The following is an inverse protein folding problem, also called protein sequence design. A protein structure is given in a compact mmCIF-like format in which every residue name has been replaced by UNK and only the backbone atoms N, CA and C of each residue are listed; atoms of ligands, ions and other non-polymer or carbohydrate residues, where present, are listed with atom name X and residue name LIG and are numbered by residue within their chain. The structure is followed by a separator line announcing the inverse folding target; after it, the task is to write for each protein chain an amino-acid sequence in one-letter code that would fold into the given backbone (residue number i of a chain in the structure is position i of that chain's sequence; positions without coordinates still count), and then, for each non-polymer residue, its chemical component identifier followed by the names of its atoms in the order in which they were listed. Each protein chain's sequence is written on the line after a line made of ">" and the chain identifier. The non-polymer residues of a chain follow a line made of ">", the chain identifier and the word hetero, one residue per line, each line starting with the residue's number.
data_IF_364452821632
#
_entry.id   IF_364452821632
#
_cell.length_a   1.000
_cell.length_b   1.000
_cell.length_c   1.000
_cell.angle_alpha   90.00
_cell.angle_beta   90.00
_cell.angle_gamma   90.00
#
_symmetry.space_group_name_H-M   'P 1'
#
loop_
_entity.id
_entity.type
_entity.pdbx_description
1 polymer ?
#
# COMPACT_ATOMS: atom_id res chain seq x y z
N UNK A 1 -8.82 -35.41 -22.44
CA UNK A 1 -8.51 -34.22 -22.73
C UNK A 1 -9.48 -33.48 -23.18
N UNK A 2 -10.77 -33.31 -22.55
CA UNK A 2 -12.03 -32.08 -22.93
C UNK A 2 -11.35 -31.21 -23.05
N UNK A 3 -11.30 -29.97 -24.27
CA UNK A 3 -10.98 -28.73 -24.27
C UNK A 3 -11.49 -27.82 -23.64
N UNK A 4 -10.91 -26.73 -22.90
CA UNK A 4 -12.09 -25.79 -22.17
C UNK A 4 -12.94 -25.66 -23.26
N UNK A 5 -14.61 -25.41 -23.49
CA UNK A 5 -15.01 -24.68 -24.11
C UNK A 5 -15.45 -23.10 -23.65
N UNK A 6 -14.64 -22.57 -24.85
CA UNK A 6 -14.56 -21.22 -24.25
C UNK A 6 -16.00 -20.62 -24.18
N UNK A 7 -16.11 -20.36 -23.01
CA UNK A 7 -17.76 -19.74 -22.54
C UNK A 7 -17.13 -18.45 -23.15
N UNK A 8 -18.85 -17.88 -23.91
CA UNK A 8 -18.91 -16.88 -24.80
C UNK A 8 -18.42 -15.77 -23.86
N UNK A 9 -17.17 -15.34 -24.07
CA UNK A 9 -16.97 -14.28 -23.53
C UNK A 9 -17.28 -13.11 -24.20
N UNK A 10 -18.54 -12.62 -23.59
CA UNK A 10 -19.48 -11.35 -23.63
C UNK A 10 -18.38 -10.35 -24.56
N UNK A 11 -17.67 -9.86 -25.83
CA UNK A 11 -16.42 -9.14 -25.75
C UNK A 11 -17.74 -7.90 -25.98
N UNK A 12 -17.17 -6.68 -24.95
CA UNK A 12 -18.39 -5.50 -24.92
C UNK A 12 -18.02 -4.39 -25.81
N UNK A 13 -18.39 -4.29 -27.19
CA UNK A 13 -18.39 -3.52 -27.87
C UNK A 13 -19.44 -1.93 -27.54
N UNK A 14 -18.49 -0.97 -27.42
CA UNK A 14 -19.55 -0.08 -26.44
C UNK A 14 -19.12 0.92 -28.33
N UNK A 15 -20.91 1.39 -28.06
CA UNK A 15 -21.50 2.06 -29.37
C UNK A 15 -20.88 3.84 -29.04
N UNK A 16 -19.69 4.17 -30.03
CA UNK A 16 -19.67 5.45 -30.16
C UNK A 16 -20.66 6.36 -30.51
N UNK A 17 -21.48 7.24 -29.09
CA UNK A 17 -22.70 7.55 -28.89
C UNK A 17 -22.57 9.15 -30.15
N UNK A 18 -23.16 9.40 -30.90
CA UNK A 18 -23.55 10.60 -31.93
C UNK A 18 -23.65 11.65 -30.82
N UNK A 19 -22.09 12.43 -30.42
CA UNK A 19 -22.08 13.52 -29.84
C UNK A 19 -23.20 14.91 -29.81
N UNK A 20 -24.94 14.36 -29.58
CA UNK A 20 -25.42 15.52 -29.97
C UNK A 20 -24.91 16.74 -28.96
N UNK A 21 -24.73 17.63 -29.42
CA UNK A 21 -24.38 19.17 -29.05
C UNK A 21 -25.48 19.52 -27.79
N UNK A 22 -24.94 18.87 -26.82
CA UNK A 22 -25.64 19.31 -25.40
C UNK A 22 -24.93 20.31 -25.29
N UNK A 23 -25.33 21.21 -25.35
CA UNK A 23 -25.18 22.82 -24.98
C UNK A 23 -25.20 22.68 -23.20
N UNK A 24 -23.95 22.69 -23.22
CA UNK A 24 -23.83 22.51 -21.25
C UNK A 24 -22.44 21.50 -20.95
N UNK A 25 -22.13 20.53 -21.28
CA UNK A 25 -21.39 19.27 -21.07
C UNK A 25 -19.95 19.79 -21.30
N UNK A 26 -19.10 19.31 -20.29
CA UNK A 26 -17.76 19.64 -19.59
C UNK A 26 -16.86 18.96 -20.94
N UNK A 27 -16.26 19.76 -21.45
CA UNK A 27 -15.13 19.25 -22.46
C UNK A 27 -14.30 18.81 -21.65
N UNK A 28 -13.49 17.50 -21.15
CA UNK A 28 -12.35 17.49 -20.95
C UNK A 28 -11.31 17.64 -21.67
N UNK A 29 -10.57 17.46 -21.32
CA UNK A 29 -9.24 17.98 -21.94
C UNK A 29 -8.47 16.99 -22.82
N UNK A 30 -9.20 15.60 -23.24
CA UNK A 30 -8.80 14.58 -23.96
C UNK A 30 -9.87 14.36 -24.87
N UNK A 31 -10.49 14.98 -24.92
CA UNK A 31 -11.31 14.97 -26.26
C UNK A 31 -10.88 15.44 -27.77
N UNK A 32 -9.58 16.18 -27.79
CA UNK A 32 -9.46 16.69 -28.94
C UNK A 32 -8.37 15.65 -29.91
N UNK A 33 -8.27 14.30 -29.68
CA UNK A 33 -7.53 13.61 -29.89
C UNK A 33 -8.54 12.38 -31.05
N UNK A 34 -9.29 12.09 -31.75
CA UNK A 34 -9.37 11.41 -32.94
C UNK A 34 -11.31 11.64 -33.35
N UNK A 35 -11.15 12.23 -35.08
CA UNK A 35 -12.53 12.35 -35.16
C UNK A 35 -12.64 11.45 -36.76
N UNK A 36 -11.07 10.45 -36.82
CA UNK A 36 -10.86 9.32 -37.78
C UNK A 36 -11.82 8.75 -37.21
N UNK A 37 -12.54 7.87 -38.14
CA UNK A 37 -13.41 7.11 -37.93
C UNK A 37 -12.75 5.62 -37.93
N UNK A 38 -12.25 5.17 -36.59
CA UNK A 38 -11.72 3.89 -36.34
C UNK A 38 -12.44 2.88 -36.64
N UNK A 39 -12.65 2.21 -37.64
CA UNK A 39 -13.05 1.16 -37.78
C UNK A 39 -12.68 -0.47 -36.78
N UNK A 40 -13.66 -0.78 -36.39
CA UNK A 40 -13.38 -1.85 -35.06
C UNK A 40 -12.74 -3.24 -35.72
N UNK A 41 -12.37 -3.10 -37.37
CA UNK A 41 -11.72 -3.91 -38.09
C UNK A 41 -10.02 -3.80 -38.04
N UNK A 42 -9.67 -2.20 -38.31
CA UNK A 42 -8.56 -1.48 -38.16
C UNK A 42 -7.87 -2.78 -36.59
N UNK A 43 -8.67 -2.41 -35.78
CA UNK A 43 -8.07 -2.54 -34.41
C UNK A 43 -7.44 -4.23 -34.08
N UNK A 44 -8.51 -4.91 -34.83
CA UNK A 44 -8.14 -6.21 -34.58
C UNK A 44 -6.83 -6.96 -35.19
N UNK A 45 -5.53 -7.05 -34.37
CA UNK A 45 -4.43 -7.18 -34.17
C UNK A 45 -4.13 -8.88 -35.15
N UNK A 46 -5.26 -9.51 -34.74
CA UNK A 46 -5.19 -10.41 -34.81
C UNK A 46 -6.10 -11.22 -36.13
N UNK A 47 -5.78 -12.02 -36.82
CA UNK A 47 -7.04 -12.82 -38.02
C UNK A 47 -7.47 -14.28 -36.75
N UNK A 48 -8.61 -13.92 -36.04
CA UNK A 48 -9.57 -14.52 -35.38
C UNK A 48 -10.82 -14.92 -36.84
N UNK A 49 -11.33 -16.59 -35.86
CA UNK A 49 -12.34 -16.89 -36.57
C UNK A 49 -13.37 -16.18 -36.85
N UNK A 50 -14.75 -15.91 -37.25
CA UNK A 50 -15.78 -15.40 -37.12
C UNK A 50 -16.67 -15.98 -36.04
N UNK A 51 -16.91 -15.46 -35.03
CA UNK A 51 -17.70 -16.06 -34.09
C UNK A 51 -18.97 -15.35 -33.89
N UNK A 52 -19.89 -16.12 -34.20
CA UNK A 52 -21.66 -15.41 -34.46
C UNK A 52 -22.17 -15.05 -32.82
N UNK A 53 -21.56 -13.29 -32.59
CA UNK A 53 -22.24 -12.51 -31.46
C UNK A 53 -23.20 -11.79 -31.95
N UNK A 54 -24.19 -12.21 -30.85
CA UNK A 54 -25.52 -11.64 -30.44
C UNK A 54 -25.35 -9.98 -29.53
N UNK A 55 -25.17 -8.70 -30.61
CA UNK A 55 -25.38 -7.49 -29.94
C UNK A 55 -26.38 -7.87 -29.41
N UNK A 56 -26.51 -7.17 -27.87
CA UNK A 56 -27.18 -6.56 -26.64
C UNK A 56 -26.96 -4.78 -26.69
N UNK A 57 -27.83 -3.82 -26.79
CA UNK A 57 -28.04 -2.79 -26.73
C UNK A 57 -28.52 -2.64 -25.36
N UNK A 58 -28.42 -1.55 -24.91
CA UNK A 58 -28.36 -1.06 -23.70
C UNK A 58 -29.19 0.27 -23.46
N UNK A 59 -30.61 0.41 -24.09
CA UNK A 59 -31.32 1.79 -24.26
C UNK A 59 -30.56 2.81 -23.23
N UNK A 60 -30.19 4.30 -23.75
CA UNK A 60 -30.14 5.30 -23.18
C UNK A 60 -28.91 5.01 -22.08
N UNK A 61 -27.53 4.30 -22.69
CA UNK A 61 -26.00 4.16 -21.85
C UNK A 61 -24.78 4.28 -23.12
N UNK A 62 -25.09 5.11 -22.98
CA UNK A 62 -23.66 5.41 -23.84
C UNK A 62 -22.17 5.13 -23.31
N UNK A 63 -21.59 4.94 -24.44
CA UNK A 63 -19.75 4.74 -24.13
C UNK A 63 -18.83 4.90 -22.71
N UNK A 64 -19.18 6.64 -22.76
CA UNK A 64 -19.07 7.40 -22.03
C UNK A 64 -19.75 7.23 -20.23
N UNK A 65 -20.43 6.75 -20.55
CA UNK A 65 -21.58 7.03 -19.26
C UNK A 65 -20.91 5.77 -18.30
N UNK A 66 -19.93 4.76 -18.99
CA UNK A 66 -19.41 3.64 -17.81
C UNK A 66 -18.31 3.87 -17.33
N UNK A 67 -17.53 5.33 -16.91
CA UNK A 67 -16.79 5.45 -16.20
C UNK A 67 -17.78 7.01 -15.38
N UNK A 68 -19.33 6.86 -15.35
CA UNK A 68 -19.54 8.26 -15.03
C UNK A 68 -20.05 7.55 -13.17
N UNK A 69 -18.77 8.67 -12.50
CA UNK A 69 -19.02 7.96 -10.94
C UNK A 69 -20.90 8.08 -9.77
N UNK A 70 -21.66 8.64 -10.98
CA UNK A 70 -22.93 8.94 -10.20
C UNK A 70 -23.25 7.39 -10.32
N UNK A 71 -22.79 6.35 -11.95
CA UNK A 71 -23.68 5.27 -11.90
C UNK A 71 -22.33 4.09 -10.63
N UNK A 72 -21.10 4.67 -11.00
CA UNK A 72 -20.17 3.71 -10.70
C UNK A 72 -20.31 3.13 -9.05
N UNK A 73 -20.46 4.58 -8.20
CA UNK A 73 -21.15 4.79 -7.12
C UNK A 73 -21.43 3.59 -6.48
N UNK A 74 -23.21 4.12 -6.76
CA UNK A 74 -24.09 3.51 -6.16
C UNK A 74 -23.98 1.46 -5.98
N UNK A 75 -23.15 1.24 -7.50
CA UNK A 75 -22.78 -0.17 -7.63
C UNK A 75 -21.88 -0.58 -6.82
N UNK A 76 -21.37 0.18 -6.40
CA UNK A 76 -19.96 -0.45 -5.86
C UNK A 76 -20.59 -0.05 -4.07
N UNK A 77 -21.16 0.67 -3.67
CA UNK A 77 -21.81 0.75 -2.49
C UNK A 77 -23.15 -0.24 -2.35
N UNK A 78 -23.48 -1.21 -3.74
CA UNK A 78 -24.50 -2.29 -3.01
C UNK A 78 -24.07 -3.40 -2.56
N UNK A 79 -24.73 -3.94 -1.52
CA UNK A 79 -24.43 -5.14 -0.82
C UNK A 79 -24.93 -6.28 -1.75
N UNK A 80 -25.88 -5.77 -2.54
CA UNK A 80 -26.01 -7.47 -3.16
C UNK A 80 -25.22 -7.97 -4.27
N UNK A 81 -24.87 -8.96 -3.62
CA UNK A 81 -23.57 -9.45 -5.11
C UNK A 81 -24.12 -10.03 -6.12
N UNK A 82 -25.52 -9.98 -5.83
CA UNK A 82 -25.77 -10.84 -7.05
C UNK A 82 -25.97 -10.09 -8.63
N UNK A 83 -25.95 -8.78 -7.84
CA UNK A 83 -25.89 -7.67 -9.08
C UNK A 83 -24.56 -7.73 -9.91
N UNK A 84 -23.82 -8.14 -8.96
CA UNK A 84 -22.39 -8.09 -10.08
C UNK A 84 -22.39 -9.19 -10.72
N UNK A 85 -23.29 -10.26 -11.01
CA UNK A 85 -23.18 -11.29 -11.95
C UNK A 85 -24.26 -11.38 -13.02
N UNK A 86 -24.90 -9.96 -12.69
CA UNK A 86 -25.89 -9.99 -13.90
C UNK A 86 -24.37 -9.48 -15.36
N UNK A 87 -24.98 -9.95 -16.78
CA UNK A 87 -24.01 -9.43 -17.62
C UNK A 87 -24.36 -8.31 -17.70
N UNK A 88 -25.13 -7.44 -17.55
CA UNK A 88 -24.97 -5.79 -17.81
C UNK A 88 -23.74 -5.42 -16.80
N UNK A 89 -23.54 -5.21 -15.78
CA UNK A 89 -23.25 -4.90 -14.70
C UNK A 89 -21.83 -5.18 -14.99
N UNK A 90 -21.52 -6.35 -15.29
CA UNK A 90 -20.38 -7.19 -15.70
C UNK A 90 -19.53 -6.28 -16.78
N UNK A 91 -20.55 -6.31 -17.88
CA UNK A 91 -20.41 -5.44 -19.46
C UNK A 91 -19.78 -4.47 -18.70
N UNK A 92 -20.87 -3.53 -18.01
CA UNK A 92 -20.35 -1.81 -17.83
C UNK A 92 -18.82 -1.64 -16.91
N UNK A 93 -18.78 -2.73 -15.89
CA UNK A 93 -17.95 -2.65 -15.05
C UNK A 93 -16.40 -2.79 -15.75
N UNK A 94 -16.04 -3.78 -17.02
CA UNK A 94 -15.69 -4.15 -17.95
C UNK A 94 -15.19 -2.75 -18.79
N UNK A 95 -16.21 -2.29 -19.98
CA UNK A 95 -16.10 -1.10 -20.36
C UNK A 95 -15.09 -0.36 -19.79
N UNK A 96 -15.82 0.29 -18.05
CA UNK A 96 -15.36 1.36 -17.60
C UNK A 96 -13.46 1.00 -17.30
N UNK A 97 -13.55 -0.45 -16.81
CA UNK A 97 -11.90 -0.86 -16.97
C UNK A 97 -11.44 -0.73 -18.21
N UNK A 98 -11.60 -0.91 -19.02
CA UNK A 98 -11.08 -1.02 -20.60
C UNK A 98 -10.34 0.26 -20.76
N UNK A 99 -11.68 1.60 -20.80
CA UNK A 99 -11.24 3.03 -20.50
C UNK A 99 -10.30 3.53 -19.39
N UNK A 100 -10.10 2.92 -18.64
CA UNK A 100 -8.86 3.13 -17.52
C UNK A 100 -7.58 2.65 -17.39
N UNK A 101 -7.86 1.39 -18.29
CA UNK A 101 -6.55 0.17 -18.43
C UNK A 101 -5.19 0.68 -18.45
N UNK A 102 -5.14 1.85 -19.69
CA UNK A 102 -4.18 2.13 -20.40
C UNK A 102 -3.39 3.18 -18.75
N UNK A 103 -4.47 3.87 -18.25
CA UNK A 103 -3.82 4.96 -17.63
C UNK A 103 -2.88 4.16 -16.41
N UNK A 104 -4.10 3.09 -15.41
CA UNK A 104 -3.71 2.42 -14.46
C UNK A 104 -2.29 1.50 -15.05
N UNK A 105 -1.79 0.89 -15.97
CA UNK A 105 -0.92 0.49 -16.72
C UNK A 105 0.26 0.80 -16.74
N UNK A 106 -0.39 2.61 -17.12
CA UNK A 106 1.08 3.67 -17.13
C UNK A 106 1.60 3.64 -15.92
N UNK A 107 0.32 4.25 -14.91
CA UNK A 107 0.88 4.13 -13.57
C UNK A 107 1.86 3.26 -13.07
N UNK A 108 1.62 2.13 -12.92
CA UNK A 108 2.13 0.76 -13.23
C UNK A 108 3.68 0.80 -13.15
N UNK A 109 3.56 0.58 -14.47
CA UNK A 109 5.09 0.99 -15.49
C UNK A 109 6.02 2.07 -14.42
N UNK A 110 5.39 3.11 -14.70
CA UNK A 110 5.98 3.94 -14.14
C UNK A 110 6.79 3.86 -12.63
N UNK A 111 6.00 3.59 -11.73
CA UNK A 111 6.08 3.29 -10.22
C UNK A 111 7.34 2.17 -10.59
N UNK A 112 7.23 0.78 -11.57
CA UNK A 112 8.11 0.14 -11.14
C UNK A 112 9.60 0.65 -12.19
N UNK A 113 9.28 1.47 -12.64
CA UNK A 113 11.16 1.94 -13.25
C UNK A 113 11.77 2.43 -12.32
N UNK A 114 10.90 2.98 -11.62
CA UNK A 114 10.84 4.10 -10.16
C UNK A 114 11.80 3.48 -9.53
N UNK A 115 11.75 2.49 -9.38
CA UNK A 115 13.01 1.30 -8.09
C UNK A 115 13.68 0.77 -9.02
N UNK A 116 14.59 -0.01 -9.95
CA UNK A 116 15.75 0.16 -10.77
C UNK A 116 16.58 1.67 -11.00
N UNK A 117 15.65 2.84 -10.89
CA UNK A 117 16.74 4.07 -10.96
C UNK A 117 17.23 4.24 -9.86
N UNK A 118 16.19 4.65 -8.94
CA UNK A 118 16.48 4.28 -7.26
C UNK A 118 18.10 3.87 -6.72
N UNK A 119 17.86 2.46 -7.05
CA UNK A 119 18.90 1.54 -7.03
C UNK A 119 19.82 1.93 -7.48
N UNK A 120 19.85 2.13 -8.93
CA UNK A 120 20.97 2.79 -9.79
C UNK A 120 21.46 4.03 -9.26
N UNK A 121 20.61 5.14 -8.94
CA UNK A 121 20.81 6.22 -7.92
C UNK A 121 21.46 6.06 -6.71
N UNK A 122 20.92 5.21 -5.60
CA UNK A 122 21.46 5.09 -4.66
C UNK A 122 23.52 4.30 -4.57
N UNK A 123 23.23 3.14 -6.11
CA UNK A 123 24.60 2.48 -5.88
C UNK A 123 25.70 3.58 -6.49
N UNK A 124 25.34 4.51 -7.67
CA UNK A 124 26.55 4.78 -8.26
C UNK A 124 26.36 6.20 -7.03
N UNK A 125 25.67 7.01 -6.33
CA UNK A 125 26.12 8.27 -4.65
C UNK A 125 26.99 7.34 -3.94
N UNK A 126 27.13 6.03 -4.22
CA UNK A 126 27.56 5.04 -2.55
C UNK A 126 28.99 4.46 -3.08
N UNK A 127 29.27 4.07 -4.16
CA UNK A 127 30.59 3.86 -4.88
C UNK A 127 31.39 4.62 -5.82
N UNK A 128 30.68 5.44 -6.43
CA UNK A 128 31.49 6.22 -7.59
C UNK A 128 31.93 7.12 -6.67
N UNK A 129 33.33 7.58 -7.08
CA UNK A 129 33.92 8.95 -6.50
C UNK A 129 33.38 10.00 -7.47
N UNK A 130 32.85 11.25 -6.35
CA UNK A 130 31.95 12.21 -7.51
C UNK A 130 33.12 13.69 -7.83
N UNK A 131 33.48 12.59 -9.21
CA UNK A 131 34.44 13.30 -9.77
C UNK A 131 33.74 14.13 -11.17
N UNK A 132 32.39 13.80 -11.45
CA UNK A 132 31.45 14.35 -11.96
C UNK A 132 30.07 13.67 -11.90
N UNK A 133 29.42 15.07 -11.77
CA UNK A 133 27.42 15.00 -11.84
C UNK A 133 26.88 14.44 -11.29
N UNK A 134 25.68 15.05 -11.37
CA UNK A 134 24.20 14.32 -10.38
C UNK A 134 24.12 13.41 -11.66
N UNK A 135 23.65 11.77 -10.75
CA UNK A 135 23.59 10.46 -11.53
C UNK A 135 22.29 11.04 -12.38
N UNK A 136 22.47 10.92 -13.77
CA UNK A 136 21.58 11.00 -14.82
C UNK A 136 20.01 10.44 -14.59
N UNK A 137 20.14 9.03 -13.61
CA UNK A 137 18.64 8.62 -12.61
C UNK A 137 18.49 9.45 -12.40
N UNK A 138 18.78 10.58 -11.52
CA UNK A 138 18.10 11.75 -10.63
C UNK A 138 17.38 12.50 -10.78
N UNK A 139 18.33 12.92 -12.47
CA UNK A 139 16.99 13.43 -13.47
C UNK A 139 15.84 12.82 -14.00
N UNK A 140 15.53 11.81 -14.07
CA UNK A 140 14.76 10.79 -14.86
C UNK A 140 13.87 10.71 -13.41
N UNK A 141 13.83 10.39 -12.04
CA UNK A 141 13.18 10.41 -10.85
C UNK A 141 12.86 11.54 -10.91
N UNK A 142 13.77 12.75 -10.93
CA UNK A 142 13.12 14.23 -10.90
C UNK A 142 11.49 14.47 -11.65
N UNK A 143 11.60 13.94 -12.80
CA UNK A 143 10.93 14.05 -13.71
C UNK A 143 9.59 13.77 -13.72
N UNK A 144 9.85 11.96 -12.96
CA UNK A 144 8.98 11.04 -12.93
C UNK A 144 7.92 12.06 -11.52
N UNK A 145 8.35 12.11 -10.21
CA UNK A 145 8.37 12.54 -9.41
C UNK A 145 7.48 13.89 -9.56
N UNK A 146 8.14 14.57 -10.43
CA UNK A 146 7.45 15.76 -11.24
C UNK A 146 5.92 15.92 -11.81
N UNK A 147 5.94 15.04 -12.45
CA UNK A 147 4.44 13.92 -13.05
C UNK A 147 3.33 14.38 -12.05
N UNK A 148 3.81 13.33 -11.25
CA UNK A 148 3.00 12.65 -10.28
C UNK A 148 2.82 13.81 -8.63
N UNK A 149 3.35 14.62 -9.16
CA UNK A 149 2.90 15.83 -7.90
C UNK A 149 1.92 16.84 -8.83
N UNK A 150 2.37 17.26 -9.65
CA UNK A 150 0.84 17.36 -10.90
C UNK A 150 -0.18 16.66 -11.39
N UNK A 151 0.15 15.65 -11.44
CA UNK A 151 -1.10 14.73 -11.22
C UNK A 151 -1.87 14.57 -10.03
N UNK A 152 -1.28 14.48 -8.79
CA UNK A 152 -2.74 15.02 -7.43
C UNK A 152 -2.68 16.35 -7.46
N UNK A 153 -1.77 17.36 -7.47
CA UNK A 153 -2.06 19.02 -7.56
C UNK A 153 -3.33 18.77 -8.42
N UNK A 154 -3.36 18.55 -9.07
CA UNK A 154 -4.93 18.52 -10.59
C UNK A 154 -5.44 17.65 -9.61
N UNK A 155 -6.06 16.76 -9.49
CA UNK A 155 -6.36 15.81 -8.42
C UNK A 155 -7.18 16.64 -7.37
N UNK A 156 -6.53 17.23 -6.66
CA UNK A 156 -7.00 18.16 -5.41
C UNK A 156 -7.42 19.46 -5.53
N UNK A 157 -6.91 20.00 -6.76
CA UNK A 157 -7.94 21.28 -7.27
C UNK A 157 -9.26 20.80 -7.91
N UNK A 158 -9.22 19.52 -8.35
CA UNK A 158 -10.58 19.58 -9.16
C UNK A 158 -11.61 19.27 -7.87
N UNK A 159 -10.73 18.62 -6.93
CA UNK A 159 -11.91 17.89 -5.76
C UNK A 159 -12.36 19.03 -5.01
N UNK A 160 -11.44 20.56 -5.03
CA UNK A 160 -12.14 21.65 -4.25
C UNK A 160 -12.35 22.47 -5.48
N UNK A 161 -12.35 22.17 -6.72
CA UNK A 161 -13.41 23.03 -7.19
C UNK A 161 -14.87 22.70 -7.43
N UNK A 162 -15.22 21.54 -7.29
CA UNK A 162 -16.15 20.76 -7.67
C UNK A 162 -17.24 20.00 -6.28
N UNK A 163 -16.23 19.45 -5.61
CA UNK A 163 -16.56 18.81 -5.07
C UNK A 163 -16.54 19.17 -2.92
N UNK A 164 -16.96 20.62 -2.75
CA UNK A 164 -16.58 21.56 -1.56
C UNK A 164 -16.73 20.78 -0.50
N UNK A 165 -17.99 19.67 -0.26
CA UNK A 165 -18.48 19.35 0.84
C UNK A 165 -18.21 17.96 1.01
N UNK A 166 -17.18 17.20 0.54
CA UNK A 166 -17.10 15.46 0.55
C UNK A 166 -15.56 15.35 0.68
N UNK A 167 -14.73 16.52 1.00
CA UNK A 167 -12.90 16.18 0.78
C UNK A 167 -12.47 15.59 2.62
N UNK A 168 -12.64 14.77 2.21
CA UNK A 168 -11.73 13.52 3.42
C UNK A 168 -10.27 13.75 3.09
N UNK A 169 -9.75 15.14 3.96
CA UNK A 169 -8.51 15.16 3.39
C UNK A 169 -7.64 13.91 4.31
N UNK A 170 -8.26 13.23 5.27
CA UNK A 170 -7.75 12.42 6.27
C UNK A 170 -7.97 10.92 5.83
N UNK A 171 -8.41 10.31 4.60
CA UNK A 171 -8.03 9.20 4.27
C UNK A 171 -7.19 8.76 4.36
N UNK A 172 -6.34 7.44 4.72
CA UNK A 172 -5.11 7.12 4.48
C UNK A 172 -4.14 6.94 3.27
N UNK A 173 -5.13 6.73 1.87
CA UNK A 173 -4.56 6.39 0.72
C UNK A 173 -4.09 8.56 0.41
N UNK A 174 -4.65 9.11 0.63
CA UNK A 174 -4.61 10.71 0.42
C UNK A 174 -3.06 11.45 1.60
N UNK A 175 -3.22 10.72 2.60
CA UNK A 175 -1.96 11.15 3.52
C UNK A 175 -0.85 10.43 3.10
N UNK A 176 -0.98 8.99 2.96
CA UNK A 176 0.39 8.54 2.27
C UNK A 176 0.95 8.94 1.06
N UNK A 177 0.14 9.29 -0.37
CA UNK A 177 0.83 9.85 -1.41
C UNK A 177 1.41 11.60 -1.06
N UNK A 178 0.54 12.30 -0.13
CA UNK A 178 1.34 13.09 0.36
C UNK A 178 2.16 13.27 0.76
N UNK A 179 3.02 12.23 2.02
CA UNK A 179 3.82 12.09 2.39
C UNK A 179 4.99 11.09 1.69
N UNK A 180 4.83 10.79 0.60
CA UNK A 180 5.27 10.11 -0.59
C UNK A 180 5.66 11.28 -1.47
N UNK A 181 5.05 12.19 -1.81
CA UNK A 181 5.20 13.54 -2.25
C UNK A 181 6.17 14.42 -1.57
N UNK A 182 5.88 14.82 -0.51
CA UNK A 182 6.86 15.44 0.14
C UNK A 182 8.25 14.85 0.61
N UNK A 183 8.19 13.36 1.26
CA UNK A 183 10.07 12.80 1.50
C UNK A 183 10.75 12.91 -0.19
N UNK A 184 10.20 12.56 -1.40
CA UNK A 184 10.42 12.59 -2.64
C UNK A 184 11.22 13.92 -3.05
N UNK A 185 10.59 15.25 -2.43
CA UNK A 185 10.94 16.45 -2.29
C UNK A 185 12.24 17.01 -1.49
N UNK A 186 11.68 16.23 -0.55
CA UNK A 186 12.73 16.70 0.76
C UNK A 186 14.17 15.93 0.61
N UNK A 187 14.18 14.68 -0.28
CA UNK A 187 15.27 13.63 -0.98
C UNK A 187 16.09 14.58 -2.16
N UNK A 188 14.84 14.75 -3.07
CA UNK A 188 15.90 15.27 -4.20
C UNK A 188 16.42 16.96 -3.95
N UNK A 189 16.27 17.78 -3.43
CA UNK A 189 16.40 19.23 -3.22
C UNK A 189 17.40 18.75 -2.32
N UNK A 190 17.74 18.33 -1.16
CA UNK A 190 18.54 18.14 -0.37
C UNK A 190 20.12 17.16 -1.24
N UNK A 191 19.67 16.18 -1.78
CA UNK A 191 20.73 15.65 -2.66
C UNK A 191 21.27 16.75 -3.80
N UNK A 192 20.34 17.42 -3.93
CA UNK A 192 20.31 18.50 -5.14
C UNK A 192 21.39 19.78 -4.70
N UNK A 193 21.48 19.72 -3.37
CA UNK A 193 22.16 21.19 -2.86
C UNK A 193 23.47 20.38 -2.25
N UNK A 194 23.58 19.34 -1.51
CA UNK A 194 24.96 18.86 -1.58
C UNK A 194 25.21 17.48 -2.59
N UNK A 195 25.59 17.63 -4.16
CA UNK A 195 25.41 16.23 -4.95
C UNK A 195 26.96 15.53 -4.84
N UNK A 196 28.01 15.88 -3.66
CA UNK A 196 29.21 15.13 -3.53
C UNK A 196 28.67 13.91 -2.14
N UNK A 197 27.95 14.43 -1.32
CA UNK A 197 26.93 13.22 -0.47
C UNK A 197 25.97 12.56 -0.57
N UNK A 198 25.99 11.75 -0.58
CA UNK A 198 24.66 10.90 -0.32
C UNK A 198 23.73 11.48 1.06
N UNK A 199 22.43 12.31 0.66
CA UNK A 199 21.88 12.25 1.70
C UNK A 199 20.99 11.04 2.24
N UNK A 200 20.96 10.88 3.27
CA UNK A 200 21.06 9.19 4.21
C UNK A 200 19.24 9.70 4.74
N UNK A 201 19.11 10.30 5.30
CA UNK A 201 17.54 10.29 6.22
C UNK A 201 16.48 9.97 5.03
N UNK A 202 16.49 11.24 4.27
CA UNK A 202 15.30 11.79 3.19
C UNK A 202 15.55 10.53 1.97
N UNK A 203 16.53 10.71 1.34
CA UNK A 203 16.69 9.11 0.40
C UNK A 203 16.41 8.43 1.01
N UNK A 204 16.52 7.33 2.08
CA UNK A 204 16.34 6.17 2.85
C UNK A 204 14.49 5.86 2.85
N UNK A 205 14.05 6.89 3.32
CA UNK A 205 12.41 7.09 3.03
C UNK A 205 11.82 7.38 2.29
N UNK A 206 12.54 8.01 0.95
CA UNK A 206 11.95 8.00 -0.07
C UNK A 206 11.73 6.52 -0.71
N UNK A 207 13.34 5.89 -0.99
CA UNK A 207 13.36 4.22 -0.91
C UNK A 207 12.22 3.64 -0.63
N UNK A 208 12.26 3.70 0.51
CA UNK A 208 11.34 2.59 1.29
C UNK A 208 9.94 2.72 0.89
N UNK A 209 9.67 4.27 0.27
CA UNK A 209 7.88 4.35 0.32
C UNK A 209 7.69 4.39 -1.46
N UNK A 210 8.75 4.58 -2.26
CA UNK A 210 8.46 4.14 -3.49
C UNK A 210 8.32 2.81 -3.86
N UNK A 211 9.03 1.71 -2.73
CA UNK A 211 8.86 0.20 -2.89
C UNK A 211 7.27 -0.08 -2.09
N UNK A 212 6.87 0.40 -1.41
CA UNK A 212 5.98 0.30 -0.84
C UNK A 212 4.42 1.07 -2.11
N UNK A 213 4.93 1.97 -2.18
CA UNK A 213 3.74 2.67 -3.56
C UNK A 213 4.19 1.73 -5.32
N UNK A 214 5.33 1.07 -5.26
CA UNK A 214 5.29 -0.03 -6.45
C UNK A 214 4.40 -1.16 -6.41
N UNK A 215 3.98 -1.32 -5.16
CA UNK A 215 3.02 -2.65 -4.49
C UNK A 215 1.82 -2.21 -4.28
N UNK A 216 1.16 -1.28 -3.89
CA UNK A 216 0.11 -0.45 -4.07
C UNK A 216 -0.35 -0.06 -5.24
N UNK A 217 0.31 0.19 -6.34
CA UNK A 217 0.02 0.28 -7.29
C UNK A 217 -0.68 -0.91 -8.34
N UNK A 218 -0.15 -1.97 -7.81
CA UNK A 218 -0.44 -3.51 -8.39
C UNK A 218 -1.84 -3.60 -7.69
N UNK A 219 -2.53 -3.09 -7.10
CA UNK A 219 -4.03 -3.28 -6.77
C UNK A 219 -4.86 -2.95 -7.58
N UNK A 220 -4.49 -2.39 -8.42
CA UNK A 220 -5.71 -2.28 -9.67
C UNK A 220 -5.50 -3.68 -10.66
N UNK A 221 -4.34 -4.20 -10.42
CA UNK A 221 -4.26 -5.44 -11.09
C UNK A 221 -5.26 -6.87 -10.75
N UNK A 222 -5.93 -7.64 -11.69
CA UNK A 222 -6.57 -8.35 -11.59
C UNK A 222 -5.96 -10.22 -11.09
N UNK A 223 -4.55 -9.98 -11.22
CA UNK A 223 -4.15 -10.94 -10.42
C UNK A 223 -3.18 -10.48 -9.12
N UNK A 224 -3.04 -9.55 -8.56
CA UNK A 224 -2.65 -8.97 -7.13
C UNK A 224 -3.54 -8.48 -6.70
N UNK A 225 -4.37 -7.80 -7.23
CA UNK A 225 -5.53 -7.20 -6.24
C UNK A 225 -6.39 -7.71 -5.57
N UNK A 226 -7.00 -8.80 -5.85
CA UNK A 226 -8.15 -9.69 -4.75
C UNK A 226 -7.04 -10.00 -3.69
N UNK A 227 -5.27 -10.02 -3.67
CA UNK A 227 -5.02 -10.49 -2.56
C UNK A 227 -4.21 -9.23 -1.83
N UNK A 228 -4.20 -8.36 -2.31
CA UNK A 228 -3.43 -6.89 -1.71
C UNK A 228 -4.63 -6.15 -0.96
N UNK A 229 -5.88 -6.47 -1.49
CA UNK A 229 -6.81 -5.75 -0.93
C UNK A 229 -7.36 -5.97 0.61
N UNK A 230 -7.19 -6.89 1.06
CA UNK A 230 -7.78 -8.10 2.22
C UNK A 230 -6.53 -7.43 3.10
N UNK A 231 -5.23 -7.49 2.99
CA UNK A 231 -4.19 -6.97 3.33
C UNK A 231 -3.99 -5.57 3.81
N UNK A 232 -4.67 -4.64 2.82
CA UNK A 232 -4.74 -3.27 3.11
C UNK A 232 -6.11 -2.85 4.18
N UNK A 233 -6.86 -3.67 3.90
CA UNK A 233 -8.04 -3.42 4.82
C UNK A 233 -7.89 -3.83 6.11
N UNK A 234 -7.08 -4.98 6.25
CA UNK A 234 -6.48 -5.07 7.46
C UNK A 234 -5.72 -4.51 8.20
N UNK A 235 -4.38 -4.03 7.76
CA UNK A 235 -3.85 -2.21 8.31
C UNK A 235 -4.48 -1.64 8.89
N UNK A 236 -5.66 -1.33 8.03
CA UNK A 236 -6.53 0.21 8.52
C UNK A 236 -7.06 -0.69 9.80
N UNK A 237 -7.67 -1.27 9.81
CA UNK A 237 -8.62 -2.15 10.68
C UNK A 237 -8.10 -2.53 11.89
N UNK A 238 -6.40 -3.02 11.39
CA UNK A 238 -5.72 -3.13 13.45
C UNK A 238 -5.07 -1.77 13.90
N UNK A 239 -5.15 -0.87 13.17
CA UNK A 239 -5.14 0.31 13.52
C UNK A 239 -5.19 0.92 15.52
N UNK A 240 -6.15 0.30 15.91
CA UNK A 240 -6.89 0.52 17.13
C UNK A 240 -5.64 -0.34 18.11
N UNK A 241 -5.64 -1.49 17.29
CA UNK A 241 -4.67 -2.16 18.02
C UNK A 241 -3.56 -1.78 18.26
N UNK A 242 -2.62 -1.96 17.31
CA UNK A 242 -0.99 -0.73 17.13
C UNK A 242 -1.42 0.18 18.71
N UNK A 243 -2.60 1.06 18.48
CA UNK A 243 -1.97 2.31 19.09
C UNK A 243 -1.94 1.31 21.06
N UNK A 244 -2.86 0.31 21.05
CA UNK A 244 -2.87 -0.20 22.48
C UNK A 244 -1.78 -0.89 22.41
N UNK A 245 -1.33 -1.48 21.80
CA UNK A 245 0.18 -2.59 21.75
C UNK A 245 1.13 -1.57 22.03
N UNK A 246 1.57 -0.03 21.03
CA UNK A 246 2.68 0.82 21.56
C UNK A 246 2.77 1.28 23.00
N UNK A 247 1.30 1.52 22.92
CA UNK A 247 1.13 2.16 24.87
C UNK A 247 2.15 1.18 25.69
N UNK A 248 1.74 -0.30 25.77
CA UNK A 248 2.03 -1.50 26.19
C UNK A 248 3.60 -1.65 25.84
N UNK A 249 4.39 -1.63 24.74
CA UNK A 249 5.53 -1.58 24.76
C UNK A 249 6.34 -0.06 25.11
N UNK A 250 6.08 0.91 25.27
CA UNK A 250 6.31 1.98 25.47
C UNK A 250 6.42 2.24 26.92
N UNK A 251 5.43 1.93 27.69
CA UNK A 251 5.34 1.62 29.24
C UNK A 251 6.19 0.46 29.68
N UNK A 252 6.55 -0.67 28.82
CA UNK A 252 7.66 -1.50 29.15
C UNK A 252 9.07 -0.95 29.05
N UNK A 253 9.20 -0.31 28.08
CA UNK A 253 10.76 0.36 27.55
C UNK A 253 10.86 1.29 28.40
N UNK A 254 9.89 2.25 29.48
CA UNK A 254 9.81 3.14 29.98
C UNK A 254 10.64 2.48 31.43
N UNK A 255 9.81 0.86 31.67
CA UNK A 255 10.34 0.61 32.77
C UNK A 255 11.61 -0.73 33.19
N UNK A 256 12.09 -0.55 31.91
CA UNK A 256 13.47 -1.10 31.40
C UNK A 256 14.33 0.22 31.20
N UNK A 257 14.15 0.90 31.09
CA UNK A 257 15.04 2.08 30.42
C UNK A 257 15.28 2.96 32.24
N UNK A 258 14.08 2.60 33.28
CA UNK A 258 14.36 3.38 34.75
C UNK A 258 15.63 1.60 35.05
N UNK A 259 15.58 0.63 34.63
CA UNK A 259 16.09 -0.34 35.47
C UNK A 259 18.18 -0.19 34.69
N UNK A 260 18.00 0.87 34.07
CA UNK A 260 18.91 1.08 33.34
C UNK A 260 20.56 -0.08 33.12
N UNK A 261 19.89 -0.62 32.85
CA UNK A 261 20.61 -2.49 32.32
C UNK A 261 21.86 -1.80 31.67
N UNK A 262 21.20 -0.96 30.45
CA UNK A 262 22.65 -0.93 29.27
C UNK A 262 23.22 1.04 29.41
N UNK A 263 24.50 0.74 29.17
CA UNK A 263 25.11 2.30 28.84
C UNK A 263 25.31 2.87 27.21
N UNK A 264 24.56 2.17 26.57
CA UNK A 264 24.42 2.56 25.48
C UNK A 264 24.91 4.36 25.38
N UNK A 265 25.21 4.89 23.88
CA UNK A 265 24.58 6.22 24.12
C UNK A 265 23.50 6.86 23.80
N UNK A 266 22.48 6.14 23.38
CA UNK A 266 20.91 6.29 23.29
C UNK A 266 20.26 5.08 23.87
N UNK A 267 20.15 5.89 25.40
CA UNK A 267 19.88 4.86 26.23
C UNK A 267 18.07 4.13 25.91
N UNK A 268 17.75 5.37 25.69
CA UNK A 268 15.91 5.47 25.19
C UNK A 268 15.79 4.42 24.09
N UNK A 269 16.49 4.96 23.20
CA UNK A 269 16.81 3.52 21.48
C UNK A 269 16.68 2.43 21.75
N UNK A 270 17.83 2.23 23.29
CA UNK A 270 18.61 0.96 23.18
C UNK A 270 17.22 0.17 23.98
N UNK A 271 16.96 1.10 25.27
CA UNK A 271 15.40 0.26 26.12
C UNK A 271 14.30 -0.19 25.54
N UNK A 272 13.89 0.75 24.05
CA UNK A 272 12.73 0.89 23.18
C UNK A 272 12.90 -1.00 21.71
N UNK A 273 14.16 -0.66 21.40
CA UNK A 273 14.87 -2.00 20.71
C UNK A 273 14.44 -2.79 21.22
N UNK A 274 15.28 -2.97 22.61
CA UNK A 274 15.32 -4.13 23.18
C UNK A 274 14.16 -4.82 23.54
N UNK A 275 12.79 -4.05 24.27
CA UNK A 275 11.63 -3.82 24.75
C UNK A 275 10.65 -4.67 23.23
N UNK A 276 10.87 -4.03 21.96
CA UNK A 276 10.01 -4.22 20.99
C UNK A 276 10.90 -5.78 20.19
N UNK A 277 12.29 -6.06 20.15
CA UNK A 277 12.84 -6.82 19.88
C UNK A 277 12.54 -8.42 20.92
N UNK A 278 12.47 -8.47 21.68
CA UNK A 278 12.07 -9.33 22.91
C UNK A 278 10.87 -9.42 22.86
N UNK A 279 9.77 -7.98 22.85
CA UNK A 279 8.14 -8.70 23.32
C UNK A 279 7.38 -8.75 21.93
N UNK A 280 8.20 -8.10 20.72
CA UNK A 280 7.14 -8.54 19.00
C UNK A 280 7.53 -9.21 18.60
N UNK A 281 9.16 -9.70 18.49
CA UNK A 281 9.79 -10.88 17.52
C UNK A 281 9.92 -11.57 18.38
N UNK A 282 9.68 -12.44 19.64
CA UNK A 282 9.33 -13.37 20.27
C UNK A 282 11.47 -13.95 20.78
N UNK A 283 12.29 -12.73 20.04
CA UNK A 283 13.69 -13.52 20.16
C UNK A 283 14.35 -13.14 21.76
N UNK A 284 14.00 -13.70 22.16
CA UNK A 284 14.01 -14.03 23.90
C UNK A 284 15.89 -14.60 24.13
N UNK A 285 16.26 -13.45 24.58
CA UNK A 285 17.74 -13.69 25.14
C UNK A 285 17.35 -12.70 26.36
N UNK A 286 17.44 -13.63 27.84
CA UNK A 286 17.70 -13.20 29.00
C UNK A 286 18.81 -12.44 29.53
N UNK A 287 20.19 -12.78 28.84
CA UNK A 287 21.60 -11.99 29.24
C UNK A 287 21.50 -11.27 28.63
N UNK A 288 20.92 -10.77 27.50
CA UNK A 288 21.09 -9.53 26.79
C UNK A 288 20.01 -8.86 27.20
N UNK A 289 19.03 -9.03 27.62
CA UNK A 289 17.93 -8.45 28.26
C UNK A 289 18.60 -8.05 29.70
N UNK A 290 19.39 -8.24 30.25
CA UNK A 290 20.59 -7.84 31.90
C UNK A 290 21.39 -7.05 31.01
N UNK A 291 21.75 -7.00 29.57
CA UNK A 291 22.68 -6.20 29.37
C UNK A 291 24.05 -6.86 28.91
N UNK A 292 23.60 -8.14 29.17
CA UNK A 292 25.40 -9.23 29.04
C UNK A 292 25.20 -9.41 27.24
N UNK A 293 26.35 -9.16 26.68
CA UNK A 293 26.33 -9.76 25.61
C UNK A 293 26.93 -10.94 25.29
N UNK A 294 26.38 -11.88 24.35
CA UNK A 294 27.03 -13.02 24.29
C UNK A 294 28.76 -13.18 24.15
N UNK A 295 29.55 -14.05 24.44
CA UNK A 295 30.80 -14.21 24.21
C UNK A 295 31.34 -15.42 23.52
N UNK A 296 32.28 -15.25 22.18
CA UNK A 296 32.98 -16.03 21.84
C UNK A 296 33.85 -17.16 22.09
N UNK A 297 34.00 -17.98 22.76
CA UNK A 297 34.84 -18.66 22.74
C UNK A 297 35.64 -19.69 21.76
N UNK A 298 36.95 -19.30 21.23
CA UNK A 298 37.23 -20.85 20.43
C UNK A 298 36.84 -22.02 20.73
N UNK A 299 36.34 -23.21 20.30
CA UNK A 299 36.41 -24.64 20.55
C UNK A 299 36.85 -25.16 19.04
N UNK A 300 38.56 -25.36 18.91
CA UNK A 300 39.30 -25.85 18.06
C UNK A 300 39.29 -25.07 16.74
N UNK A 301 38.87 -25.17 15.30
CA UNK A 301 38.65 -24.18 14.29
C UNK A 301 37.55 -23.07 14.43
N UNK A 302 36.79 -23.52 15.44
CA UNK A 302 35.07 -22.92 15.02
C UNK A 302 34.85 -22.23 16.51
N UNK A 303 34.33 -20.92 16.36
CA UNK A 303 34.07 -19.71 17.32
C UNK A 303 32.76 -20.39 17.85
N UNK A 304 32.46 -20.86 19.30
CA UNK A 304 31.14 -21.19 19.84
C UNK A 304 30.75 -20.23 20.59
N UNK A 305 29.21 -19.45 20.42
CA UNK A 305 28.64 -18.79 21.09
C UNK A 305 28.27 -19.68 23.04
N UNK A 306 28.89 -18.20 23.74
CA UNK A 306 29.12 -18.98 25.21
C UNK A 306 28.08 -18.17 26.02
N UNK A 307 27.11 -18.59 26.23
CA UNK A 307 25.88 -17.53 27.27
C UNK A 307 26.58 -17.16 28.39
N UNK A 308 26.79 -15.92 29.16
CA UNK A 308 27.12 -14.91 30.37
C UNK A 308 26.99 -15.79 31.27
N UNK A 309 27.45 -15.82 32.32
CA UNK A 309 27.07 -15.97 33.95
C UNK A 309 26.07 -15.09 33.97
N UNK A 310 24.83 -14.96 34.42
CA UNK A 310 24.01 -14.57 35.24
C UNK A 310 24.35 -13.64 36.20
N UNK A 311 24.13 -12.21 35.70
CA UNK A 311 24.83 -10.88 36.51
C UNK A 311 23.73 -10.97 37.88
N UNK A 312 23.86 -9.79 38.60
CA UNK A 312 23.45 -9.24 40.13
C UNK A 312 21.81 -8.78 39.45
N UNK A 313 21.51 -8.20 38.19
CA UNK A 313 20.21 -8.27 37.82
C UNK A 313 19.27 -9.12 37.23
N UNK A 314 19.56 -10.03 37.07
CA UNK A 314 18.77 -11.64 36.69
C UNK A 314 17.60 -11.60 36.96
N UNK A 315 17.29 -11.86 38.05
CA UNK A 315 16.04 -12.09 38.88
C UNK A 315 15.14 -10.48 38.71
N UNK A 316 15.93 -9.64 38.61
CA UNK A 316 14.79 -8.04 38.27
C UNK A 316 14.44 -8.02 36.92
N UNK A 317 15.61 -8.67 35.67
CA UNK A 317 14.85 -8.79 34.44
C UNK A 317 13.81 -10.21 34.54
N UNK A 318 14.22 -11.43 34.97
CA UNK A 318 13.08 -12.24 34.66
C UNK A 318 11.78 -11.53 35.74
N UNK A 319 11.43 -11.07 36.35
CA UNK A 319 10.30 -10.63 36.97
C UNK A 319 9.73 -9.51 36.33
N UNK A 320 10.54 -8.54 35.32
CA UNK A 320 10.15 -7.57 35.03
C UNK A 320 9.49 -8.39 33.89
N UNK A 321 9.82 -9.18 33.16
CA UNK A 321 9.95 -10.26 31.64
C UNK A 321 8.57 -10.86 31.78
N UNK A 322 8.28 -11.51 33.27
CA UNK A 322 6.92 -12.37 33.66
C UNK A 322 5.94 -11.59 33.66
N UNK A 323 5.87 -10.62 34.46
CA UNK A 323 4.47 -9.16 34.19
C UNK A 323 4.56 -8.88 32.83
N UNK A 324 5.20 -8.74 32.17
CA UNK A 324 5.22 -8.03 30.71
C UNK A 324 4.51 -9.12 29.86
N UNK A 325 5.09 -10.27 30.29
CA UNK A 325 4.48 -11.71 29.23
C UNK A 325 3.20 -12.03 29.59
N UNK A 326 2.63 -12.14 31.22
CA UNK A 326 1.50 -12.24 31.65
C UNK A 326 0.22 -10.91 30.92
N UNK A 327 0.69 -9.83 30.92
CA UNK A 327 0.03 -8.91 30.73
C UNK A 327 -0.24 -8.80 29.39
N UNK A 328 0.56 -9.37 28.56
CA UNK A 328 0.48 -9.28 26.78
C UNK A 328 -0.53 -10.57 26.51
N UNK A 329 -0.17 -11.49 27.31
CA UNK A 329 -0.95 -12.52 27.42
C UNK A 329 -2.43 -12.35 27.48
N UNK A 330 -2.69 -11.85 28.43
CA UNK A 330 -3.76 -10.82 28.78
C UNK A 330 -4.43 -10.63 27.59
N UNK A 331 -3.96 -9.81 27.15
CA UNK A 331 -4.31 -8.76 26.38
C UNK A 331 -4.91 -9.41 25.19
N UNK A 332 -3.98 -10.35 24.48
CA UNK A 332 -4.30 -11.34 22.93
C UNK A 332 -5.27 -12.24 23.49
N UNK A 333 -5.23 -12.80 24.90
CA UNK A 333 -6.89 -13.57 25.18
C UNK A 333 -8.13 -12.80 25.27
N UNK A 334 -7.67 -11.18 25.61
CA UNK A 334 -9.09 -10.63 25.58
C UNK A 334 -9.23 -10.46 24.02
N UNK A 335 -8.31 -9.77 23.79
CA UNK A 335 -8.61 -9.12 21.90
C UNK A 335 -8.94 -10.82 21.41
N UNK A 336 -8.66 -11.26 21.42
CA UNK A 336 -8.93 -13.11 20.18
C UNK A 336 -10.67 -13.50 20.49
N UNK A 337 -11.00 -13.20 21.98
CA UNK A 337 -12.18 -13.83 22.81
C UNK A 337 -13.52 -12.91 22.43
N UNK A 338 -12.57 -11.56 22.64
CA UNK A 338 -13.98 -10.23 23.04
C UNK A 338 -14.83 -10.67 21.01
N UNK A 339 -14.19 -10.64 19.94
CA UNK A 339 -15.42 -10.25 18.91
C UNK A 339 -15.97 -11.59 18.51
N UNK A 340 -15.83 -12.79 19.74
CA UNK A 340 -16.58 -14.25 19.33
C UNK A 340 -18.10 -13.61 20.40
N UNK A 341 -18.04 -13.00 21.34
CA UNK A 341 -19.59 -12.36 22.19
C UNK A 341 -20.58 -11.43 21.42
N UNK A 342 -19.83 -11.02 20.46
CA UNK A 342 -20.84 -10.29 19.78
C UNK A 342 -21.24 -11.26 18.78
N UNK A 343 -20.81 -12.37 18.11
CA UNK A 343 -21.43 -13.38 17.43
C UNK A 343 -22.05 -14.49 18.49
N UNK A 344 -22.59 -14.49 19.77
CA UNK A 344 -23.41 -15.20 20.47
C UNK A 344 -24.48 -14.32 19.52
N UNK A 345 -25.54 -15.61 19.19
CA UNK A 345 -26.80 -15.38 19.00
C UNK A 345 -27.74 -15.03 20.19
N UNK A 346 -27.78 -13.78 20.47
CA UNK A 346 -29.15 -13.15 21.58
C UNK A 346 -30.20 -14.32 21.54
N UNK A 347 -29.88 -15.05 22.67
CA UNK A 347 -31.08 -16.69 22.92
C UNK A 347 -32.05 -15.87 24.09
N UNK A 348 -32.35 -14.29 23.60
CA UNK A 348 -33.17 -13.62 25.01
C UNK A 348 -34.61 -13.66 24.62
N UNK A 349 -34.79 -13.79 23.41
CA UNK A 349 -35.88 -13.70 22.62
C UNK A 349 -37.01 -14.86 22.19
N UNK A 350 -36.52 -16.40 22.89
CA UNK A 350 -37.22 -17.24 22.82
C UNK A 350 -38.55 -17.70 23.99
N UNK A 351 -38.31 -17.06 24.79
CA UNK A 351 -38.63 -17.39 26.36
C UNK A 351 -39.82 -16.94 26.75
N UNK A 352 -40.88 -16.25 26.01
CA UNK A 352 -42.05 -15.40 25.74
C UNK A 352 -43.14 -16.42 25.03
N UNK A 353 -43.39 -17.37 25.24
CA UNK A 353 -44.44 -18.17 24.35
C UNK A 353 -45.59 -18.88 25.78
#
# INVERSE_FOLDING_TARGET
>A
MERAHIREQLRVVLEQGEMMDVEGSRKFWFDRFNDEYITLESRNLFTRPEVQASLKYIPGLSASDACNPELLKPLADTTNDEVFHTHTVAALVQAAWMQTRLATAGEVLMSLLMLPLLCHASFTLRHEQPHFAVPPSLWIILCFHAKKSFEELMQHLAVCCYHRDRFNLFEFDNIADIAYIAAGWMAIVRQALDPTKLEKPWMSIFCAMAWLRALYSLRGETWMGPRLLPIISALKDTLAFFLVTWACILAAAHAYYNLQMREEPTPVYAALMQVVRLGIFGDFDLFEFEGLDTTYKPNGEEWEPVDPDPGPNYVNCQLSQQVFLRFETSIHVILVLTPRLDQLPVLESRMEG
#
